data_IF_968041907593
#
_entry.id   IF_968041907593
#
_cell.length_a   1.000
_cell.length_b   1.000
_cell.length_c   1.000
_cell.angle_alpha   90.00
_cell.angle_beta   90.00
_cell.angle_gamma   90.00
#
_symmetry.space_group_name_H-M   'P 1'
#
loop_
_entity.id
_entity.type
_entity.pdbx_description
1 polymer ?
#
# COMPACT_ATOMS: atom_id res chain seq x y z
N UNK A 1 31.27 -45.35 19.82
CA UNK A 1 31.24 -44.19 21.03
C UNK A 1 30.04 -43.22 20.65
N UNK A 2 28.93 -43.63 21.23
CA UNK A 2 27.53 -42.58 20.49
C UNK A 2 27.64 -41.54 21.37
N UNK A 3 27.22 -40.02 20.45
CA UNK A 3 26.83 -39.14 21.59
C UNK A 3 25.61 -39.00 21.35
N UNK A 4 24.76 -38.38 23.27
CA UNK A 4 23.83 -38.29 23.32
C UNK A 4 22.62 -37.40 22.79
N UNK A 5 21.39 -37.07 22.46
CA UNK A 5 21.01 -36.22 22.31
C UNK A 5 19.91 -34.96 22.98
N UNK A 6 20.80 -35.40 24.09
CA UNK A 6 19.89 -34.10 25.36
C UNK A 6 20.82 -32.95 25.29
N UNK A 7 21.54 -32.11 24.26
CA UNK A 7 22.38 -30.57 24.42
C UNK A 7 21.74 -30.00 23.60
N UNK A 8 20.27 -29.89 23.48
CA UNK A 8 19.35 -29.20 22.72
C UNK A 8 18.95 -27.88 23.99
N UNK A 9 19.40 -27.46 24.63
CA UNK A 9 19.06 -26.81 26.06
C UNK A 9 18.71 -25.27 25.30
N UNK A 10 17.33 -25.37 24.72
CA UNK A 10 16.45 -24.05 24.46
C UNK A 10 16.40 -22.81 25.08
N UNK A 11 17.52 -21.64 24.76
CA UNK A 11 18.26 -20.82 25.41
C UNK A 11 16.28 -19.76 25.58
N UNK A 12 15.98 -20.09 26.95
CA UNK A 12 14.92 -19.19 27.09
C UNK A 12 14.81 -17.99 26.61
N UNK A 13 14.01 -17.65 25.26
CA UNK A 13 14.48 -16.23 25.00
C UNK A 13 13.50 -15.39 26.18
N UNK A 14 13.78 -14.55 26.61
CA UNK A 14 13.01 -13.57 27.70
C UNK A 14 12.17 -12.40 26.64
N UNK A 15 11.03 -12.78 26.10
CA UNK A 15 10.23 -11.82 25.56
C UNK A 15 10.16 -10.09 26.19
N UNK A 16 10.29 -9.87 27.42
CA UNK A 16 10.66 -9.06 28.26
C UNK A 16 12.15 -8.19 27.72
N UNK A 17 12.88 -8.44 27.28
CA UNK A 17 14.05 -8.35 26.43
C UNK A 17 14.10 -7.91 25.23
N UNK A 18 13.03 -7.63 24.63
CA UNK A 18 13.31 -7.58 23.31
C UNK A 18 13.14 -6.13 23.14
N UNK A 19 14.13 -5.47 22.94
CA UNK A 19 14.22 -4.05 22.62
C UNK A 19 13.54 -3.81 21.38
N UNK A 20 12.43 -2.76 21.13
CA UNK A 20 11.95 -2.62 19.63
C UNK A 20 13.15 -1.99 19.05
N UNK A 21 13.47 -2.48 18.19
CA UNK A 21 14.01 -1.70 17.01
C UNK A 21 13.45 -1.38 16.19
N UNK A 22 13.57 0.11 16.86
CA UNK A 22 12.33 1.20 15.76
C UNK A 22 13.77 0.92 14.79
N UNK A 23 13.27 0.21 13.52
CA UNK A 23 14.07 0.27 12.15
C UNK A 23 13.80 1.81 12.29
N UNK A 24 13.98 2.72 11.55
CA UNK A 24 14.31 4.28 11.36
C UNK A 24 12.89 4.11 10.33
N UNK A 25 11.53 4.23 10.78
CA UNK A 25 10.95 4.05 9.57
C UNK A 25 10.52 5.60 8.96
N UNK A 26 10.15 5.82 7.65
CA UNK A 26 9.59 7.04 7.04
C UNK A 26 9.79 8.09 8.21
N UNK A 27 9.96 9.12 8.31
CA UNK A 27 9.82 10.28 8.98
C UNK A 27 7.68 10.91 8.50
N UNK A 28 7.26 11.23 9.66
CA UNK A 28 5.76 11.89 9.33
C UNK A 28 5.99 12.29 7.93
N UNK A 29 6.55 13.23 7.40
CA UNK A 29 6.30 13.76 6.44
C UNK A 29 6.64 12.86 5.12
N UNK A 30 7.89 12.37 4.98
CA UNK A 30 7.68 10.80 3.86
C UNK A 30 6.82 9.76 3.99
N UNK A 31 6.50 9.19 5.22
CA UNK A 31 4.96 8.99 5.08
C UNK A 31 3.88 9.34 4.56
N UNK A 32 3.50 10.45 4.49
CA UNK A 32 2.57 11.28 3.87
C UNK A 32 2.54 11.39 2.77
N UNK A 33 3.56 11.98 1.97
CA UNK A 33 4.29 11.73 1.22
C UNK A 33 4.10 10.55 0.16
N UNK A 34 4.23 8.99 1.00
CA UNK A 34 4.17 7.68 0.05
C UNK A 34 2.62 7.52 0.16
N UNK A 35 2.41 8.36 0.77
CA UNK A 35 0.58 7.67 0.75
C UNK A 35 0.35 8.53 -0.36
N UNK A 36 -0.11 9.85 -0.46
CA UNK A 36 -0.09 10.29 -1.48
C UNK A 36 -0.25 9.84 -2.62
N UNK A 37 1.63 9.89 -2.78
CA UNK A 37 1.53 9.28 -4.29
C UNK A 37 1.15 7.79 -4.35
N UNK A 38 1.26 7.24 -3.49
CA UNK A 38 0.50 5.74 -3.58
C UNK A 38 -1.25 5.87 -3.69
N UNK A 39 -1.78 6.72 -3.38
CA UNK A 39 -3.38 7.06 -3.21
C UNK A 39 -3.64 7.48 -4.73
N UNK A 40 -3.06 8.42 -5.11
CA UNK A 40 -2.96 9.12 -7.10
C UNK A 40 -2.50 7.67 -7.99
N UNK A 41 -1.63 7.18 -7.58
CA UNK A 41 -1.27 5.90 -8.41
C UNK A 41 -2.32 4.89 -8.53
N UNK A 42 -2.97 4.98 -7.43
CA UNK A 42 -4.35 3.86 -7.31
C UNK A 42 -5.48 4.29 -8.37
N UNK A 43 -5.27 6.00 -8.46
CA UNK A 43 -6.51 6.49 -9.32
C UNK A 43 -6.69 5.05 -10.86
N UNK A 44 -8.07 5.38 -11.60
CA UNK A 44 -8.28 5.15 -12.69
C UNK A 44 -6.84 6.09 -13.59
N UNK A 45 -6.41 5.18 -14.70
CA UNK A 45 -5.40 5.52 -15.22
C UNK A 45 -6.02 6.30 -16.51
N UNK A 46 -5.89 7.54 -16.26
CA UNK A 46 -6.57 8.73 -17.33
C UNK A 46 -5.54 9.79 -18.02
N UNK A 47 -5.73 10.53 -18.49
CA UNK A 47 -4.79 11.48 -19.19
C UNK A 47 -4.23 12.36 -18.36
N UNK A 48 -4.89 12.91 -17.27
CA UNK A 48 -4.39 13.65 -16.04
C UNK A 48 -3.37 12.94 -14.99
N UNK A 49 -3.76 11.97 -15.17
CA UNK A 49 -2.84 11.24 -14.43
C UNK A 49 -1.72 10.97 -14.98
N UNK A 50 -1.37 10.39 -16.03
CA UNK A 50 -0.12 10.39 -17.19
C UNK A 50 0.78 11.83 -16.94
N UNK A 51 -0.11 12.99 -17.33
CA UNK A 51 0.02 14.26 -17.22
C UNK A 51 1.00 14.77 -15.71
N UNK A 52 0.28 14.11 -14.68
CA UNK A 52 0.68 14.35 -13.18
C UNK A 52 2.68 13.50 -13.31
N UNK A 53 2.58 12.24 -14.03
CA UNK A 53 3.94 11.64 -13.68
C UNK A 53 5.41 12.15 -13.81
N UNK A 54 5.59 13.21 -14.29
CA UNK A 54 7.29 14.11 -13.48
C UNK A 54 6.52 14.58 -12.61
N UNK A 55 5.81 14.92 -11.64
CA UNK A 55 5.70 15.74 -10.31
C UNK A 55 5.62 14.41 -9.56
N UNK A 56 4.91 13.06 -9.76
CA UNK A 56 5.11 11.97 -9.22
C UNK A 56 6.52 11.26 -8.70
N UNK A 57 7.29 11.44 -9.83
CA UNK A 57 8.91 11.04 -10.40
C UNK A 57 9.16 12.05 -9.24
N UNK A 58 9.45 13.18 -8.79
CA UNK A 58 9.95 13.63 -8.10
C UNK A 58 9.80 13.96 -6.70
N UNK A 59 8.01 13.30 -6.29
CA UNK A 59 8.15 13.06 -4.98
C UNK A 59 8.97 11.54 -4.62
N UNK A 60 8.98 11.11 -5.44
CA UNK A 60 9.10 9.15 -5.16
C UNK A 60 10.67 9.85 -5.13
N UNK A 61 11.12 10.31 -5.91
CA UNK A 61 13.03 10.91 -5.60
C UNK A 61 13.35 11.00 -4.02
N UNK A 62 12.48 11.89 -3.90
CA UNK A 62 12.74 12.30 -2.35
C UNK A 62 12.37 11.49 -1.40
N UNK A 63 12.48 10.23 -1.58
CA UNK A 63 11.40 8.83 -0.51
C UNK A 63 12.77 8.18 -0.39
N UNK A 64 12.78 7.51 0.99
CA UNK A 64 13.82 6.46 1.19
C UNK A 64 13.46 5.57 -0.17
N UNK A 65 14.57 4.20 -0.11
CA UNK A 65 14.88 3.83 -1.06
C UNK A 65 13.64 1.79 -0.84
N UNK A 66 13.27 2.17 0.57
CA UNK A 66 11.76 1.38 0.68
C UNK A 66 11.21 1.51 0.35
N UNK A 67 10.59 2.87 0.32
CA UNK A 67 8.89 3.47 -0.13
C UNK A 67 9.30 3.85 -1.94
N UNK A 68 10.45 4.44 -2.15
CA UNK A 68 10.89 4.72 -3.13
C UNK A 68 11.19 3.87 -4.57
N UNK A 69 11.41 2.72 -3.91
CA UNK A 69 11.49 1.31 -5.13
C UNK A 69 9.96 0.94 -5.78
N UNK A 70 9.32 0.50 -4.85
CA UNK A 70 7.98 -0.02 -5.01
C UNK A 70 7.22 0.83 -6.07
N UNK A 71 6.89 2.33 -5.67
CA UNK A 71 6.45 3.19 -6.52
C UNK A 71 7.14 3.89 -7.57
N UNK A 72 8.42 3.83 -7.98
CA UNK A 72 9.13 3.70 -8.89
C UNK A 72 9.12 3.13 -9.73
N UNK A 73 9.15 1.87 -9.48
CA UNK A 73 8.62 0.50 -10.69
C UNK A 73 7.13 0.52 -11.13
N UNK A 74 6.10 1.12 -10.47
CA UNK A 74 4.75 1.66 -10.95
C UNK A 74 4.89 2.35 -12.32
N UNK A 75 5.81 3.32 -11.61
CA UNK A 75 5.38 4.97 -12.67
C UNK A 75 6.05 3.85 -13.68
N UNK A 76 7.27 3.41 -13.95
CA UNK A 76 8.18 2.61 -14.72
C UNK A 76 7.24 2.31 -15.81
N UNK A 77 5.99 1.65 -15.17
CA UNK A 77 5.27 0.47 -16.03
C UNK A 77 4.21 1.55 -16.74
N UNK A 78 3.87 2.59 -15.67
CA UNK A 78 2.95 3.77 -16.54
C UNK A 78 3.30 4.24 -17.95
N UNK A 79 5.06 4.64 -17.77
CA UNK A 79 5.70 4.91 -18.99
C UNK A 79 5.60 4.42 -20.18
N UNK A 80 5.80 3.03 -19.79
CA UNK A 80 5.70 1.53 -20.91
C UNK A 80 5.18 1.30 -21.20
N UNK A 81 3.72 1.44 -21.12
CA UNK A 81 2.29 1.00 -21.11
C UNK A 81 1.02 1.67 -21.67
N UNK A 82 0.98 1.59 -23.06
CA UNK A 82 -0.44 2.69 -23.93
C UNK A 82 -1.67 2.72 -22.76
N UNK A 83 -2.10 3.33 -22.93
CA UNK A 83 -3.20 4.05 -21.71
C UNK A 83 -4.45 2.90 -21.62
N UNK A 84 -4.77 2.75 -22.95
CA UNK A 84 -5.30 1.99 -23.27
C UNK A 84 -5.31 0.12 -22.12
N UNK A 85 -3.94 -0.14 -22.51
CA UNK A 85 -3.46 -1.14 -21.99
C UNK A 85 -3.94 -1.12 -20.31
N UNK A 86 -3.17 0.06 -19.70
CA UNK A 86 -3.13 0.22 -18.17
C UNK A 86 -5.24 0.28 -17.87
N UNK A 87 -5.74 0.61 -18.57
CA UNK A 87 -7.12 0.64 -18.39
C UNK A 87 -7.86 -0.64 -18.42
N UNK A 88 -7.57 -1.23 -19.35
CA UNK A 88 -7.95 -2.46 -19.70
C UNK A 88 -7.66 -3.17 -18.40
N UNK A 89 -6.10 -2.94 -17.97
CA UNK A 89 -5.66 -3.86 -16.56
C UNK A 89 -5.56 -3.25 -15.05
N UNK A 90 -6.29 -2.08 -15.17
CA UNK A 90 -6.86 -1.59 -14.05
C UNK A 90 -8.48 -2.31 -14.09
N UNK A 91 -9.39 -2.32 -14.91
CA UNK A 91 -10.57 -2.59 -14.82
C UNK A 91 -10.48 -4.49 -14.55
N UNK A 92 -9.14 -5.14 -14.85
CA UNK A 92 -9.16 -6.65 -14.84
C UNK A 92 -8.68 -6.62 -13.73
N UNK A 93 -8.13 -5.87 -12.70
CA UNK A 93 -7.34 -5.96 -11.35
C UNK A 93 -8.47 -6.01 -10.75
N UNK A 94 -8.92 -4.64 -10.40
CA UNK A 94 -9.93 -3.76 -9.50
C UNK A 94 -11.32 -4.25 -9.38
N UNK A 95 -12.35 -4.47 -10.90
CA UNK A 95 -13.48 -4.55 -11.16
C UNK A 95 -13.96 -5.80 -11.22
N UNK A 96 -13.37 -6.47 -11.65
CA UNK A 96 -13.22 -7.75 -11.93
C UNK A 96 -12.75 -8.73 -10.95
N UNK A 97 -12.19 -8.62 -10.04
CA UNK A 97 -12.00 -9.54 -8.80
C UNK A 97 -12.30 -8.99 -7.49
N UNK A 98 -13.17 -9.46 -7.00
CA UNK A 98 -13.68 -9.45 -5.48
C UNK A 98 -12.79 -9.31 -4.45
N UNK A 99 -11.12 -9.68 -4.85
CA UNK A 99 -10.00 -9.83 -4.14
C UNK A 99 -9.18 -8.29 -4.01
N UNK A 100 -9.31 -7.44 -5.17
CA UNK A 100 -8.34 -6.53 -5.44
C UNK A 100 -9.54 -5.21 -5.11
N UNK A 101 -10.51 -5.34 -5.89
CA UNK A 101 -11.48 -3.62 -5.79
C UNK A 101 -11.25 -2.86 -4.16
N UNK A 102 -10.95 -1.78 -5.02
CA UNK A 102 -10.27 -0.30 -4.24
C UNK A 102 -11.91 0.47 -3.03
N UNK A 103 -12.82 -0.31 -3.64
CA UNK A 103 -13.75 -0.64 -2.49
C UNK A 103 -13.76 -0.67 -1.47
N UNK A 104 -12.62 -0.37 -0.18
CA UNK A 104 -12.91 -0.41 1.40
C UNK A 104 -13.55 -1.01 2.27
N UNK A 105 -14.94 -0.87 1.55
CA UNK A 105 -16.16 -1.61 2.19
C UNK A 105 -16.76 -3.43 1.47
N UNK A 106 -15.97 -3.68 0.60
CA UNK A 106 -16.03 -4.45 0.48
C UNK A 106 -15.03 -5.90 0.64
N UNK A 107 -14.02 -5.50 1.56
CA UNK A 107 -12.85 -6.00 2.20
C UNK A 107 -13.61 -6.78 3.63
N UNK A 108 -14.73 -5.50 4.35
CA UNK A 108 -15.07 -5.94 5.49
C UNK A 108 -16.66 -6.14 5.41
N UNK A 109 -17.31 -6.43 4.70
CA UNK A 109 -18.70 -6.25 4.32
C UNK A 109 -19.45 -7.23 3.49
N UNK A 110 -18.40 -7.16 2.24
CA UNK A 110 -18.80 -8.16 1.05
C UNK A 110 -20.26 -7.48 0.34
N UNK A 111 -20.67 -8.11 -0.32
CA UNK A 111 -22.08 -7.12 -0.40
C UNK A 111 -23.79 -7.67 -0.07
N UNK A 112 -23.49 -6.71 1.17
CA UNK A 112 -24.73 -6.93 1.72
C UNK A 112 -25.11 -4.98 2.35
N UNK A 113 -26.14 -5.25 2.58
CA UNK A 113 -26.86 -3.95 3.18
C UNK A 113 -25.94 -3.20 4.15
N UNK A 114 -24.95 -3.67 5.09
CA UNK A 114 -23.41 -3.01 5.36
C UNK A 114 -23.13 -2.12 5.17
N UNK A 115 -22.91 -2.37 3.48
CA UNK A 115 -21.90 -1.85 2.48
C UNK A 115 -22.33 0.44 2.81
N UNK A 116 -23.86 -0.19 3.26
CA UNK A 116 -23.64 1.66 3.44
C UNK A 116 -23.35 2.33 4.73
N UNK A 117 -23.43 1.85 5.87
CA UNK A 117 -22.75 2.46 6.71
C UNK A 117 -20.99 2.04 7.29
N UNK A 118 -20.49 1.39 5.98
CA UNK A 118 -19.16 1.78 6.27
C UNK A 118 -18.70 2.59 5.07
N UNK A 119 -19.22 3.52 4.21
CA UNK A 119 -19.42 4.62 3.54
C UNK A 119 -19.72 5.82 3.85
N UNK A 120 -20.66 6.01 4.98
CA UNK A 120 -21.35 6.99 5.79
C UNK A 120 -20.18 7.03 6.88
N UNK A 121 -19.57 6.18 7.62
CA UNK A 121 -18.51 6.29 8.39
C UNK A 121 -17.14 7.01 7.81
N UNK A 122 -16.45 6.77 6.58
CA UNK A 122 -15.80 7.09 5.86
C UNK A 122 -16.29 9.03 5.50
N UNK A 123 -17.33 8.67 5.17
CA UNK A 123 -18.03 10.52 4.74
C UNK A 123 -17.41 11.16 6.25
N UNK A 124 -18.16 10.87 7.25
CA UNK A 124 -18.05 11.36 8.40
C UNK A 124 -16.81 11.62 9.03
N UNK A 125 -15.23 10.30 8.67
CA UNK A 125 -14.47 10.66 9.24
C UNK A 125 -13.95 11.36 8.21
N UNK A 126 -13.96 11.41 7.52
CA UNK A 126 -13.38 12.84 6.29
C UNK A 126 -13.66 14.29 6.51
N UNK A 127 -15.28 14.47 6.62
CA UNK A 127 -15.71 15.74 7.00
C UNK A 127 -15.37 15.99 8.60
N UNK A 128 -15.08 15.30 9.77
CA UNK A 128 -14.58 15.72 10.31
C UNK A 128 -12.78 16.16 10.48
N UNK A 129 -12.04 15.72 9.60
CA UNK A 129 -11.16 15.51 9.06
C UNK A 129 -10.54 17.35 8.53
N UNK A 130 -11.62 17.84 8.08
CA UNK A 130 -11.49 18.89 7.21
C UNK A 130 -11.70 18.71 5.29
#
# INVERSE_FOLDING_TARGET
MRLDPAKLKAAKLNPAKLKPTRRPGLSEAETATAWQVASLLLGYPDAELLERRPLLRRAVAGLPASAATPLGRFLDHLDATPLQQLESDYVATFDHRKRCCLYLSYYAYGDTRKRGMALLRFKQAYEAAG
#
